data_IF_365230928046
#
_entry.id   IF_365230928046
#
_cell.length_a   1.000
_cell.length_b   1.000
_cell.length_c   1.000
_cell.angle_alpha   90.00
_cell.angle_beta   90.00
_cell.angle_gamma   90.00
#
_symmetry.space_group_name_H-M   'P 1'
#
loop_
_entity.id
_entity.type
_entity.pdbx_description
1 polymer ?
#
# COMPACT_ATOMS: atom_id res chain seq x y z
N UNK A 1 2.24 26.54 0.54
CA UNK A 1 4.32 26.59 0.60
C UNK A 1 4.42 27.20 -0.99
N UNK A 2 5.70 27.76 -0.95
CA UNK A 2 6.00 28.76 -2.01
C UNK A 2 7.59 28.67 -1.78
N UNK A 3 8.11 28.11 -2.92
CA UNK A 3 9.62 28.09 -2.98
C UNK A 3 10.33 29.21 -3.56
N UNK A 4 10.55 30.39 -2.84
CA UNK A 4 11.21 31.27 -3.38
C UNK A 4 12.72 31.01 -4.61
N UNK A 5 13.08 30.00 -4.51
CA UNK A 5 14.10 29.46 -5.50
C UNK A 5 13.75 28.41 -6.33
N UNK A 6 13.93 28.81 -7.77
CA UNK A 6 13.86 27.96 -8.85
C UNK A 6 13.95 26.49 -8.36
N UNK A 7 12.99 25.88 -8.93
CA UNK A 7 13.38 24.35 -8.35
C UNK A 7 13.57 23.61 -9.79
N UNK A 8 14.49 22.89 -10.05
CA UNK A 8 15.52 22.00 -11.49
C UNK A 8 14.96 20.84 -10.59
N UNK A 9 14.47 20.10 -11.96
CA UNK A 9 13.83 18.61 -11.75
C UNK A 9 15.58 17.90 -12.24
N UNK A 10 15.68 16.68 -11.88
CA UNK A 10 16.46 15.58 -12.35
C UNK A 10 15.66 14.66 -12.10
N UNK A 11 15.28 14.12 -14.19
CA UNK A 11 14.94 12.48 -14.14
C UNK A 11 16.21 11.66 -15.34
N UNK A 12 15.34 10.63 -14.85
CA UNK A 12 16.35 9.59 -15.02
C UNK A 12 15.76 9.00 -16.53
N UNK A 13 16.71 8.99 -17.52
CA UNK A 13 16.49 8.79 -18.87
C UNK A 13 15.47 7.92 -19.45
N UNK A 14 15.23 6.62 -18.59
CA UNK A 14 13.79 6.20 -19.05
C UNK A 14 12.46 6.24 -18.81
N UNK A 15 12.67 7.81 -17.84
CA UNK A 15 11.18 8.61 -18.16
C UNK A 15 11.24 9.29 -19.58
N UNK A 16 12.42 9.86 -19.98
CA UNK A 16 12.33 10.99 -21.06
C UNK A 16 11.62 10.65 -21.96
N UNK A 17 10.93 9.63 -22.50
CA UNK A 17 10.16 9.33 -23.66
C UNK A 17 8.37 9.55 -23.41
N UNK A 18 8.15 10.00 -22.55
CA UNK A 18 6.86 10.02 -21.96
C UNK A 18 6.82 11.96 -22.27
N UNK A 19 5.83 11.72 -22.92
CA UNK A 19 5.32 12.91 -23.44
C UNK A 19 5.04 14.66 -22.31
N UNK A 20 4.53 13.77 -21.11
CA UNK A 20 4.10 14.58 -19.86
C UNK A 20 5.87 15.05 -18.92
N UNK A 21 6.59 13.96 -19.18
CA UNK A 21 7.81 14.12 -18.35
C UNK A 21 8.37 14.94 -19.46
N UNK A 22 8.28 15.46 -20.52
CA UNK A 22 8.98 16.69 -21.69
C UNK A 22 8.22 17.15 -21.67
N UNK A 23 6.98 17.58 -20.94
CA UNK A 23 6.15 19.21 -20.65
C UNK A 23 6.82 19.29 -18.90
N UNK A 24 7.29 18.55 -18.40
CA UNK A 24 7.77 19.38 -17.11
C UNK A 24 8.87 19.69 -17.64
N UNK A 25 10.07 18.63 -18.15
CA UNK A 25 11.37 19.15 -19.02
C UNK A 25 11.15 20.51 -19.39
N UNK A 26 10.08 21.21 -20.16
CA UNK A 26 10.17 22.47 -20.84
C UNK A 26 9.64 23.47 -19.82
N UNK A 27 9.16 23.22 -18.76
CA UNK A 27 8.92 24.04 -17.42
C UNK A 27 9.78 24.21 -17.03
N UNK A 28 10.77 23.33 -16.12
CA UNK A 28 11.89 23.26 -15.77
C UNK A 28 13.22 23.12 -16.06
N UNK A 29 14.04 23.88 -16.29
CA UNK A 29 15.64 23.51 -16.40
C UNK A 29 16.61 22.09 -16.07
N UNK A 30 15.82 21.35 -16.73
CA UNK A 30 16.04 20.13 -15.92
C UNK A 30 17.18 19.02 -16.56
N UNK A 31 18.06 18.83 -15.67
CA UNK A 31 19.48 18.13 -15.94
C UNK A 31 19.00 16.31 -16.66
N UNK A 32 18.85 15.96 -17.94
CA UNK A 32 18.47 14.88 -18.50
C UNK A 32 20.17 13.78 -17.49
N UNK A 33 19.92 12.61 -16.74
CA UNK A 33 20.62 11.68 -16.56
C UNK A 33 20.53 10.46 -17.31
N UNK A 34 21.39 10.24 -17.92
CA UNK A 34 21.43 8.99 -18.83
C UNK A 34 22.69 8.16 -18.28
N UNK A 35 22.30 6.73 -18.66
CA UNK A 35 23.52 5.68 -17.33
C UNK A 35 25.05 6.44 -18.19
N UNK A 36 25.02 6.35 -18.99
CA UNK A 36 26.72 6.53 -19.74
C UNK A 36 27.33 8.39 -19.61
N UNK A 37 25.81 9.56 -18.88
CA UNK A 37 26.42 10.67 -17.91
C UNK A 37 26.30 10.87 -16.90
N UNK A 38 26.06 9.77 -15.95
CA UNK A 38 25.53 9.97 -14.75
C UNK A 38 26.58 10.69 -13.97
N UNK A 39 27.62 10.53 -14.41
CA UNK A 39 29.12 11.48 -13.41
C UNK A 39 29.09 12.88 -13.83
N UNK A 40 28.35 12.93 -15.10
CA UNK A 40 28.77 14.60 -15.85
C UNK A 40 27.23 15.45 -14.23
N UNK A 41 25.77 14.39 -14.70
CA UNK A 41 24.97 14.84 -14.12
C UNK A 41 24.93 15.47 -12.52
N UNK A 42 25.60 14.24 -11.78
CA UNK A 42 26.10 14.44 -10.37
C UNK A 42 27.03 16.10 -10.51
N UNK A 43 28.23 15.85 -10.99
CA UNK A 43 28.78 17.78 -10.79
C UNK A 43 28.04 18.46 -11.09
N UNK A 44 27.60 18.12 -12.23
CA UNK A 44 26.66 19.59 -12.78
C UNK A 44 25.05 19.94 -11.63
N UNK A 45 24.82 19.34 -11.18
CA UNK A 45 23.84 19.10 -10.04
C UNK A 45 24.73 19.20 -8.51
N UNK A 46 25.58 19.21 -8.46
CA UNK A 46 26.27 19.66 -7.30
C UNK A 46 26.69 20.93 -7.19
N UNK A 47 27.32 21.33 -8.64
CA UNK A 47 27.52 22.91 -8.70
C UNK A 47 26.68 23.85 -8.70
N UNK A 48 25.40 23.36 -9.00
CA UNK A 48 24.22 24.32 -9.30
C UNK A 48 23.55 24.19 -7.34
N UNK A 49 23.81 23.30 -6.92
CA UNK A 49 23.33 23.41 -5.33
C UNK A 49 24.74 24.11 -4.57
N UNK A 50 25.24 23.95 -4.99
CA UNK A 50 26.59 25.38 -4.12
C UNK A 50 26.10 27.04 -4.70
N UNK A 51 25.71 26.88 -6.15
CA UNK A 51 25.44 28.41 -6.23
C UNK A 51 23.86 28.86 -5.64
N UNK A 52 23.40 28.07 -4.91
CA UNK A 52 22.00 28.36 -4.39
C UNK A 52 21.26 27.40 -4.71
N UNK A 53 20.96 26.94 -5.88
CA UNK A 53 19.71 26.39 -6.76
C UNK A 53 19.21 25.19 -5.58
N UNK A 54 18.19 25.30 -6.04
CA UNK A 54 17.14 23.66 -5.37
C UNK A 54 16.90 22.92 -6.21
N UNK A 55 17.25 21.59 -5.87
CA UNK A 55 16.59 20.29 -6.57
C UNK A 55 15.84 19.16 -6.33
N UNK A 56 14.89 19.25 -7.41
CA UNK A 56 13.98 17.64 -6.77
C UNK A 56 14.55 16.58 -7.53
N UNK A 57 14.38 15.54 -7.03
CA UNK A 57 15.04 14.18 -7.50
C UNK A 57 14.25 13.35 -7.00
N UNK A 58 13.37 12.68 -7.83
CA UNK A 58 13.01 11.71 -7.74
C UNK A 58 13.61 9.90 -7.25
N UNK A 59 13.92 9.41 -6.48
CA UNK A 59 14.56 9.03 -5.95
C UNK A 59 14.58 6.98 -6.65
N UNK A 60 13.50 6.75 -7.06
CA UNK A 60 12.69 5.88 -7.15
C UNK A 60 13.58 5.46 -9.13
N UNK A 61 13.82 6.42 -9.67
CA UNK A 61 13.76 6.66 -11.01
C UNK A 61 13.00 6.37 -12.24
N UNK A 62 11.78 6.11 -11.93
CA UNK A 62 10.59 5.82 -12.58
C UNK A 62 9.27 6.22 -11.94
N UNK A 63 8.41 6.25 -12.68
CA UNK A 63 6.56 6.11 -11.94
C UNK A 63 6.34 4.59 -11.61
N UNK A 64 5.59 4.22 -10.79
CA UNK A 64 5.83 3.67 -9.97
C UNK A 64 4.72 2.60 -11.05
N UNK A 65 4.91 1.20 -10.79
CA UNK A 65 3.73 0.75 -11.86
C UNK A 65 3.26 -0.48 -11.04
N UNK A 66 3.72 -0.20 -9.28
CA UNK A 66 3.53 -1.43 -8.47
C UNK A 66 2.36 -0.84 -7.39
N UNK A 67 2.54 0.51 -7.23
CA UNK A 67 1.75 1.17 -6.10
C UNK A 67 2.96 1.86 -5.18
N UNK A 68 3.18 1.08 -4.12
CA UNK A 68 4.37 1.03 -3.38
C UNK A 68 5.37 1.78 -3.35
N UNK A 69 6.22 2.16 -2.54
CA UNK A 69 7.49 2.97 -2.82
C UNK A 69 8.72 1.93 -3.09
N UNK A 70 9.19 2.29 -4.70
CA UNK A 70 10.25 1.53 -5.17
C UNK A 70 11.82 1.77 -4.15
N UNK A 71 12.74 0.89 -4.43
CA UNK A 71 14.20 1.11 -4.29
C UNK A 71 14.62 2.69 -4.79
N UNK A 72 15.46 3.06 -3.52
CA UNK A 72 15.94 4.30 -4.11
C UNK A 72 17.39 4.47 -4.33
N UNK A 73 17.46 5.47 -5.91
CA UNK A 73 18.70 5.28 -6.29
C UNK A 73 19.75 6.46 -5.55
N UNK A 74 21.36 5.84 -5.58
CA UNK A 74 22.42 6.37 -4.36
C UNK A 74 22.70 7.68 -5.57
N UNK A 75 21.86 8.14 -6.54
CA UNK A 75 22.67 9.28 -6.79
C UNK A 75 22.59 10.76 -6.34
N UNK A 76 21.37 10.73 -5.61
CA UNK A 76 20.87 12.00 -4.62
C UNK A 76 22.20 11.86 -3.62
N UNK A 77 22.52 10.95 -2.91
CA UNK A 77 23.20 10.98 -1.90
C UNK A 77 24.51 11.81 -2.16
N UNK A 78 25.39 11.47 -3.29
CA UNK A 78 26.64 11.78 -3.92
C UNK A 78 26.56 13.34 -4.47
N UNK A 79 25.22 13.74 -5.03
CA UNK A 79 24.68 15.14 -5.23
C UNK A 79 24.78 15.86 -4.23
N UNK A 80 24.27 15.44 -3.06
CA UNK A 80 24.21 16.21 -1.62
C UNK A 80 25.36 16.62 -0.91
N UNK A 81 26.27 15.27 -0.97
CA UNK A 81 27.47 15.28 -0.18
C UNK A 81 28.22 16.77 -0.98
N UNK A 82 28.42 16.63 -2.57
CA UNK A 82 28.94 17.30 -3.26
C UNK A 82 28.88 19.02 -3.18
N UNK A 83 27.23 19.05 -3.19
CA UNK A 83 27.06 19.76 -2.77
C UNK A 83 26.79 20.48 -1.39
N UNK A 84 27.32 20.06 -0.72
CA UNK A 84 27.39 20.43 0.74
C UNK A 84 25.52 21.11 1.20
N UNK A 85 24.69 20.83 0.54
CA UNK A 85 22.95 20.46 0.70
C UNK A 85 22.22 19.62 1.21
N UNK A 86 21.39 20.30 2.15
CA UNK A 86 20.53 18.90 3.15
C UNK A 86 19.54 18.44 1.74
N UNK A 87 19.12 17.48 2.49
CA UNK A 87 18.34 16.45 1.31
C UNK A 87 16.38 16.77 2.29
N UNK A 88 15.90 17.48 1.82
CA UNK A 88 14.26 17.20 2.20
C UNK A 88 13.68 16.55 1.69
N UNK A 89 13.17 15.27 2.63
CA UNK A 89 11.98 14.33 2.14
C UNK A 89 10.74 15.01 1.41
N UNK A 90 9.95 14.60 0.47
CA UNK A 90 8.87 15.21 0.00
C UNK A 90 7.97 14.46 -0.31
N UNK A 91 6.89 13.92 0.25
CA UNK A 91 5.93 13.41 0.20
C UNK A 91 4.89 13.21 -0.61
N UNK A 92 3.76 12.80 -1.84
CA UNK A 92 2.76 13.15 -2.49
C UNK A 92 1.79 11.91 -2.53
N UNK A 93 0.98 11.77 -1.42
CA UNK A 93 -0.51 11.27 -0.80
C UNK A 93 -1.22 11.42 -2.21
N UNK A 94 -2.01 10.18 -2.57
CA UNK A 94 -3.54 10.17 -3.18
C UNK A 94 -2.91 10.64 -4.40
N UNK A 95 -1.66 10.21 -5.07
CA UNK A 95 -1.25 10.22 -6.47
C UNK A 95 -1.98 8.79 -7.36
N UNK A 96 -1.54 7.98 -6.60
CA UNK A 96 -1.90 6.51 -7.08
C UNK A 96 -3.79 6.62 -7.01
N UNK A 97 -4.35 6.05 -8.37
CA UNK A 97 -5.79 6.56 -8.31
C UNK A 97 -5.66 7.39 -9.05
N UNK A 98 -5.11 8.24 -9.60
CA UNK A 98 -5.23 9.94 -10.01
C UNK A 98 -5.18 9.65 -11.48
N UNK A 99 -5.15 10.11 -12.57
CA UNK A 99 -5.18 10.26 -14.15
C UNK A 99 -3.65 10.16 -14.25
N UNK A 100 -2.54 11.00 -13.29
CA UNK A 100 -1.19 10.77 -13.29
C UNK A 100 -0.75 9.61 -12.63
N UNK A 101 -1.07 8.26 -12.41
CA UNK A 101 -0.78 7.13 -12.39
C UNK A 101 -0.90 6.10 -13.23
N UNK A 102 0.07 4.94 -12.97
CA UNK A 102 -0.55 3.87 -13.64
C UNK A 102 -1.63 2.93 -13.22
N UNK A 103 -2.43 3.37 -11.90
CA UNK A 103 -3.81 2.69 -11.41
C UNK A 103 -4.36 2.45 -12.74
N UNK A 104 -5.20 1.14 -12.68
CA UNK A 104 -5.90 0.43 -13.62
C UNK A 104 -4.72 0.26 -15.09
N UNK A 105 -3.82 0.45 -14.83
CA UNK A 105 -2.74 -0.17 -16.09
C UNK A 105 -2.84 0.66 -17.03
N UNK A 106 -3.77 2.07 -16.93
CA UNK A 106 -3.03 2.90 -18.06
C UNK A 106 -2.80 4.32 -17.35
N UNK A 107 -2.53 4.91 -18.04
CA UNK A 107 -1.94 6.55 -17.64
C UNK A 107 -2.56 7.41 -18.33
N UNK A 108 -3.15 8.56 -17.89
CA UNK A 108 -3.60 9.61 -18.41
C UNK A 108 -5.23 9.49 -18.90
N UNK A 109 -5.38 8.01 -19.75
CA UNK A 109 -6.64 7.76 -20.53
C UNK A 109 -7.62 6.89 -19.27
N UNK A 110 -7.48 7.52 -17.87
CA UNK A 110 -8.51 7.47 -17.24
C UNK A 110 -9.56 8.20 -17.11
N UNK A 111 -10.78 8.06 -16.67
CA UNK A 111 -11.76 8.80 -15.87
C UNK A 111 -11.35 9.18 -14.55
N UNK A 112 -11.36 11.07 -14.01
CA UNK A 112 -11.22 10.94 -12.94
C UNK A 112 -12.02 10.38 -11.75
N UNK A 113 -11.46 9.87 -10.81
CA UNK A 113 -12.69 8.90 -9.81
C UNK A 113 -13.28 9.62 -8.98
N UNK A 114 -12.72 11.44 -8.48
CA UNK A 114 -13.32 12.48 -8.11
C UNK A 114 -12.74 13.91 -8.59
N UNK A 115 -13.56 15.07 -8.39
CA UNK A 115 -12.67 16.41 -8.86
C UNK A 115 -13.25 17.38 -7.86
N UNK A 116 -11.96 18.09 -7.23
CA UNK A 116 -11.23 17.95 -7.58
C UNK A 116 -10.19 16.31 -6.91
N UNK A 117 -9.39 15.59 -7.44
CA UNK A 117 -9.08 14.85 -6.41
C UNK A 117 -7.92 14.92 -5.35
N UNK A 118 -7.90 14.27 -4.30
CA UNK A 118 -7.57 14.98 -3.20
C UNK A 118 -6.09 14.47 -3.13
N UNK A 119 -4.79 15.48 -3.18
CA UNK A 119 -3.46 15.02 -3.46
C UNK A 119 -2.94 15.64 -1.82
N UNK A 120 -2.67 14.53 -1.30
CA UNK A 120 -1.59 15.57 -0.05
C UNK A 120 -0.03 15.70 -0.41
N UNK A 121 0.40 16.92 0.42
CA UNK A 121 1.89 17.11 -0.17
C UNK A 121 2.34 16.81 1.33
N UNK A 122 3.42 16.04 1.96
CA UNK A 122 4.04 16.56 2.99
C UNK A 122 5.74 16.66 2.72
N UNK A 123 6.00 17.44 3.90
CA UNK A 123 7.56 17.78 3.72
C UNK A 123 7.96 17.29 5.13
N UNK A 124 9.38 16.74 5.15
CA UNK A 124 9.88 16.11 6.12
C UNK A 124 10.83 17.14 6.76
N UNK A 125 11.93 17.22 7.71
CA UNK A 125 12.66 17.66 8.33
C UNK A 125 13.93 17.17 7.38
N UNK A 126 15.10 18.73 6.90
CA UNK A 126 16.29 18.49 6.13
C UNK A 126 17.21 17.10 7.02
N UNK A 127 17.80 16.31 6.07
CA UNK A 127 18.96 15.42 6.79
C UNK A 127 19.83 16.08 5.94
N UNK A 128 20.91 16.42 6.64
CA UNK A 128 22.08 16.85 6.48
C UNK A 128 22.79 15.92 5.80
N UNK A 129 23.53 16.51 5.10
CA UNK A 129 24.54 16.12 3.19
C UNK A 129 25.16 14.57 3.68
N UNK A 130 25.16 14.64 5.01
CA UNK A 130 26.39 13.24 5.50
C UNK A 130 25.54 12.41 5.97
N UNK A 131 24.53 12.39 6.19
CA UNK A 131 23.55 11.42 6.50
C UNK A 131 22.41 11.08 5.70
N UNK A 132 22.31 12.14 5.29
CA UNK A 132 21.13 11.53 4.01
C UNK A 132 21.39 10.27 3.19
N UNK A 133 21.60 9.49 3.20
CA UNK A 133 21.57 8.45 2.51
C UNK A 133 20.32 7.39 2.38
N UNK A 134 20.35 6.84 1.34
CA UNK A 134 19.23 5.70 1.04
C UNK A 134 18.12 5.58 2.16
N UNK A 135 19.29 4.92 2.94
CA UNK A 135 18.11 4.32 3.91
C UNK A 135 17.55 5.56 4.92
N UNK A 136 18.24 6.40 5.39
CA UNK A 136 17.34 7.38 6.30
C UNK A 136 16.30 8.13 5.31
N UNK A 137 16.74 8.82 3.95
CA UNK A 137 15.72 9.01 3.77
C UNK A 137 14.64 8.43 2.95
N UNK A 138 14.93 6.91 2.75
CA UNK A 138 13.83 6.04 2.30
C UNK A 138 12.66 5.95 4.11
N UNK A 139 13.38 5.83 5.37
CA UNK A 139 12.76 6.08 6.29
C UNK A 139 11.37 7.32 6.73
N UNK A 140 12.46 8.52 6.45
CA UNK A 140 11.87 9.65 6.46
C UNK A 140 10.50 9.52 5.29
N UNK A 141 10.87 9.05 4.17
CA UNK A 141 9.36 9.02 3.12
C UNK A 141 8.56 7.81 3.53
N UNK A 142 8.98 6.96 4.31
CA UNK A 142 7.97 5.70 4.76
C UNK A 142 6.84 6.77 5.84
N UNK A 143 7.49 7.27 6.79
CA UNK A 143 6.83 7.77 7.67
C UNK A 143 6.31 8.94 7.09
N UNK A 144 6.53 9.95 6.76
CA UNK A 144 5.56 11.15 6.16
C UNK A 144 4.52 10.18 4.78
N UNK A 145 4.63 8.97 4.65
CA UNK A 145 3.65 8.53 3.91
C UNK A 145 2.92 8.20 4.60
N UNK A 146 3.14 7.43 5.69
CA UNK A 146 2.00 7.25 7.18
C UNK A 146 1.00 8.11 7.49
N UNK A 147 2.20 9.43 7.59
CA UNK A 147 1.57 10.41 8.02
C UNK A 147 0.26 11.22 7.23
N UNK A 148 0.66 11.31 6.04
CA UNK A 148 -0.29 11.81 4.75
C UNK A 148 -1.03 10.69 5.00
N UNK A 149 -1.20 9.69 5.15
CA UNK A 149 -2.39 8.38 4.89
C UNK A 149 -2.98 8.47 6.04
N UNK A 150 -2.85 8.94 7.37
CA UNK A 150 -3.31 8.86 8.78
C UNK A 150 -4.90 10.22 8.60
N UNK A 151 -4.41 11.35 7.11
CA UNK A 151 -4.81 12.54 7.14
C UNK A 151 -6.09 12.23 6.54
N UNK A 152 -6.32 10.96 5.49
CA UNK A 152 -7.75 10.38 5.21
C UNK A 152 -8.53 10.40 5.98
N UNK A 153 -9.91 11.15 5.08
CA UNK A 153 -11.33 11.57 5.56
C UNK A 153 -12.08 9.91 5.36
N UNK A 154 -11.54 8.78 4.51
CA UNK A 154 -12.23 7.63 4.27
C UNK A 154 -12.07 6.63 5.61
N UNK A 155 -10.59 7.13 6.28
CA UNK A 155 -10.38 6.30 7.46
C UNK A 155 -11.64 7.01 8.63
N UNK A 156 -12.25 7.38 8.95
CA UNK A 156 -13.35 8.20 9.64
C UNK A 156 -14.72 7.47 9.41
N UNK A 157 -14.95 6.83 8.29
CA UNK A 157 -16.45 6.60 7.90
C UNK A 157 -16.11 4.81 8.70
N UNK A 158 -17.63 5.54 9.15
CA UNK A 158 -18.11 4.19 10.27
C UNK A 158 -17.98 2.68 9.54
N UNK A 159 -17.37 1.35 10.19
CA UNK A 159 -17.37 0.28 9.56
C UNK A 159 -18.68 -0.33 9.04
N UNK A 160 -19.52 -0.07 9.93
CA UNK A 160 -20.98 -0.81 9.29
C UNK A 160 -21.55 0.27 7.96
N UNK A 161 -21.00 1.23 7.60
CA UNK A 161 -21.34 2.29 6.38
C UNK A 161 -20.95 1.75 5.02
N UNK A 162 -19.06 0.83 5.73
CA UNK A 162 -18.70 0.37 4.86
C UNK A 162 -19.07 -0.91 4.35
N UNK A 163 -19.23 -1.66 5.18
CA UNK A 163 -19.67 -3.20 5.28
C UNK A 163 -21.03 -3.20 3.79
N UNK A 164 -22.27 -2.09 4.75
CA UNK A 164 -23.03 -1.84 3.76
C UNK A 164 -23.28 -1.01 2.53
N UNK A 165 -22.07 -0.62 2.09
CA UNK A 165 -21.75 0.20 0.59
C UNK A 165 -21.09 -0.97 -0.23
N UNK A 166 -20.54 -2.27 0.58
CA UNK A 166 -19.87 -2.87 -0.42
C UNK A 166 -20.75 -3.84 -0.76
N UNK A 167 -21.30 -4.55 0.21
CA UNK A 167 -22.45 -5.86 0.22
C UNK A 167 -23.51 -5.19 -0.52
N UNK A 168 -24.52 -4.44 0.00
CA UNK A 168 -25.45 -3.57 -0.93
C UNK A 168 -25.70 -3.09 -2.36
N UNK A 169 -24.60 -3.00 -2.51
CA UNK A 169 -24.07 -2.58 -3.96
C UNK A 169 -25.02 -2.99 -5.28
N UNK A 170 -24.61 -4.74 -5.32
CA UNK A 170 -24.70 -5.64 -6.14
C UNK A 170 -25.99 -6.51 -5.34
N UNK A 171 -26.94 -6.40 -4.89
CA UNK A 171 -27.59 -7.47 -3.66
C UNK A 171 -27.45 -8.82 -4.33
N UNK A 172 -27.66 -9.18 -5.24
CA UNK A 172 -27.83 -10.68 -6.24
C UNK A 172 -26.41 -11.16 -6.52
N UNK A 173 -25.39 -10.26 -6.71
CA UNK A 173 -23.76 -10.96 -7.11
C UNK A 173 -23.54 -11.15 -5.94
N UNK A 174 -22.82 -13.02 -6.44
CA UNK A 174 -21.89 -13.71 -5.45
C UNK A 174 -21.04 -12.89 -4.16
N UNK A 175 -20.83 -13.53 -3.38
CA UNK A 175 -20.10 -12.83 -2.38
C UNK A 175 -19.06 -14.03 -1.99
N UNK A 176 -19.43 -14.95 -1.25
CA UNK A 176 -19.00 -15.95 -0.95
C UNK A 176 -19.22 -17.51 -1.30
N UNK A 177 -17.76 -17.84 -1.74
CA UNK A 177 -18.09 -19.99 -2.54
C UNK A 177 -17.43 -20.02 -1.65
N UNK A 178 -18.06 -21.11 -0.44
CA UNK A 178 -17.76 -21.93 0.27
C UNK A 178 -17.09 -23.46 -0.12
N UNK A 179 -16.36 -24.33 0.22
CA UNK A 179 -15.89 -25.89 0.41
C UNK A 179 -16.97 -26.56 -0.23
N UNK A 180 -17.37 -27.04 -1.43
CA UNK A 180 -18.44 -27.64 -2.19
C UNK A 180 -19.43 -27.57 -2.35
N UNK A 181 -19.04 -25.74 -2.98
CA UNK A 181 -19.87 -24.82 -4.32
C UNK A 181 -21.02 -24.32 -3.43
N UNK A 182 -21.24 -23.99 -2.07
CA UNK A 182 -22.43 -23.55 -1.36
C UNK A 182 -22.16 -21.74 -2.00
N UNK A 183 -22.62 -21.35 -2.79
CA UNK A 183 -22.79 -19.44 -3.19
C UNK A 183 -23.51 -18.81 -2.24
N UNK A 184 -22.54 -17.81 -1.01
CA UNK A 184 -23.76 -16.51 -0.53
C UNK A 184 -23.91 -15.73 -1.70
N UNK A 185 -25.05 -15.21 -1.53
CA UNK A 185 -25.02 -14.08 -2.24
C UNK A 185 -25.15 -12.68 -1.58
N UNK A 186 -24.47 -11.39 -1.75
CA UNK A 186 -24.15 -10.27 -0.89
C UNK A 186 -25.41 -10.04 -0.04
N UNK A 187 -26.44 -9.98 -0.41
CA UNK A 187 -27.81 -10.28 0.41
C UNK A 187 -28.07 -11.36 1.46
N UNK A 188 -27.89 -12.09 0.71
CA UNK A 188 -28.00 -12.96 1.77
C UNK A 188 -27.20 -13.44 2.51
N UNK A 189 -25.90 -13.02 2.85
CA UNK A 189 -24.67 -12.71 3.82
C UNK A 189 -25.09 -11.62 4.21
N UNK A 190 -25.40 -10.43 3.82
CA UNK A 190 -25.66 -9.66 4.76
C UNK A 190 -26.76 -9.77 5.82
N UNK A 191 -28.18 -10.11 5.49
CA UNK A 191 -29.12 -10.80 5.86
C UNK A 191 -28.72 -11.38 6.93
N UNK A 192 -28.18 -12.77 6.99
CA UNK A 192 -27.10 -13.68 7.93
C UNK A 192 -26.62 -12.67 8.67
N UNK A 193 -25.51 -11.83 8.44
CA UNK A 193 -24.98 -11.00 9.65
C UNK A 193 -25.80 -9.88 10.41
N UNK A 194 -27.08 -9.87 9.58
CA UNK A 194 -28.11 -8.69 10.54
C UNK A 194 -28.35 -9.40 11.73
N UNK A 195 -29.13 -10.70 11.33
CA UNK A 195 -29.75 -11.54 12.25
C UNK A 195 -29.07 -12.10 13.37
N UNK A 196 -27.48 -12.30 13.22
CA UNK A 196 -26.55 -12.40 14.17
C UNK A 196 -27.03 -11.61 15.04
N UNK A 197 -27.13 -10.11 14.68
CA UNK A 197 -27.86 -9.48 15.55
C UNK A 197 -28.98 -9.61 16.73
N UNK A 198 -29.55 -10.67 16.97
CA UNK A 198 -30.52 -11.12 17.81
C UNK A 198 -29.95 -11.85 18.70
N UNK A 199 -29.09 -12.67 18.61
CA UNK A 199 -28.41 -13.30 20.01
C UNK A 199 -27.53 -13.14 20.22
N UNK A 200 -27.14 -13.24 21.57
CA UNK A 200 -26.05 -12.85 22.12
C UNK A 200 -24.65 -14.03 21.96
N UNK A 201 -23.79 -13.55 20.41
CA UNK A 201 -22.82 -14.34 20.61
C UNK A 201 -21.57 -12.95 21.80
N UNK A 202 -21.95 -13.83 22.46
CA UNK A 202 -21.02 -13.39 24.00
C UNK A 202 -19.29 -13.45 23.49
N UNK A 203 -19.14 -12.67 23.27
CA UNK A 203 -17.68 -12.05 22.98
C UNK A 203 -15.91 -13.21 23.79
N UNK A 204 -16.81 -13.31 24.70
CA UNK A 204 -15.70 -15.08 25.35
C UNK A 204 -16.07 -15.86 24.99
N UNK A 205 -17.16 -16.19 23.93
CA UNK A 205 -16.88 -17.72 23.67
C UNK A 205 -16.87 -18.10 22.01
N UNK A 206 -15.77 -17.50 21.52
CA UNK A 206 -15.40 -17.68 20.27
C UNK A 206 -14.40 -18.71 20.36
N UNK A 207 -14.24 -19.65 21.25
CA UNK A 207 -13.35 -20.49 21.17
C UNK A 207 -13.36 -21.12 19.73
N UNK A 208 -12.62 -20.96 18.51
CA UNK A 208 -12.81 -22.08 17.27
C UNK A 208 -13.37 -20.94 16.43
N UNK A 209 -12.68 -20.16 15.40
CA UNK A 209 -13.34 -19.53 14.20
C UNK A 209 -13.09 -21.01 13.30
N UNK A 210 -14.34 -21.92 13.02
CA UNK A 210 -13.64 -22.81 12.16
C UNK A 210 -13.60 -22.94 10.89
N UNK A 211 -13.93 -21.67 10.20
CA UNK A 211 -14.19 -21.17 8.64
C UNK A 211 -14.04 -20.05 8.61
N UNK A 212 -13.80 -19.25 7.21
CA UNK A 212 -13.74 -18.26 6.23
C UNK A 212 -15.04 -17.40 6.52
N UNK A 213 -16.50 -18.25 6.53
CA UNK A 213 -17.53 -17.89 6.32
C UNK A 213 -18.00 -17.06 7.73
N UNK A 214 -17.46 -17.91 9.17
CA UNK A 214 -17.33 -17.54 10.25
C UNK A 214 -16.90 -15.92 10.83
N UNK A 215 -15.74 -16.19 10.40
CA UNK A 215 -14.82 -14.92 10.48
C UNK A 215 -15.54 -13.72 9.48
N UNK A 216 -15.96 -13.45 8.52
CA UNK A 216 -16.35 -12.91 7.91
C UNK A 216 -18.24 -12.26 8.42
N UNK A 217 -19.07 -13.23 8.70
CA UNK A 217 -20.00 -12.87 9.74
C UNK A 217 -20.02 -12.50 11.14
N UNK A 218 -18.62 -12.82 11.78
CA UNK A 218 -18.50 -11.81 12.79
C UNK A 218 -18.10 -10.58 12.67
N UNK A 219 -17.49 -10.87 11.94
CA UNK A 219 -16.70 -9.14 11.30
C UNK A 219 -18.47 -8.18 11.37
N UNK A 220 -19.24 -8.71 10.20
CA UNK A 220 -20.43 -8.02 9.82
C UNK A 220 -21.07 -7.66 10.67
N UNK A 221 -21.25 -9.02 11.83
CA UNK A 221 -22.15 -8.80 12.83
C UNK A 221 -21.79 -7.75 13.93
N UNK A 222 -20.55 -7.87 14.49
CA UNK A 222 -19.53 -6.83 15.74
C UNK A 222 -20.16 -5.63 14.79
N UNK A 223 -19.82 -5.21 13.57
CA UNK A 223 -19.31 -4.11 12.63
C UNK A 223 -20.96 -3.35 13.08
N UNK A 224 -22.18 -3.88 12.77
CA UNK A 224 -23.57 -3.88 12.47
C UNK A 224 -24.10 -3.16 13.99
N UNK A 225 -23.28 -3.73 14.78
CA UNK A 225 -24.00 -3.25 16.47
C UNK A 225 -22.84 -2.24 17.43
N UNK A 226 -21.78 -1.70 15.81
CA UNK A 226 -20.72 -0.64 17.09
C UNK A 226 -19.67 -1.30 17.82
N UNK A 227 -19.60 -2.75 18.03
CA UNK A 227 -18.95 -3.21 19.11
C UNK A 227 -17.44 -3.45 18.53
N UNK A 228 -16.39 -3.27 19.46
CA UNK A 228 -14.97 -3.85 19.40
C UNK A 228 -14.94 -5.11 18.48
N UNK A 229 -13.91 -5.72 17.47
CA UNK A 229 -14.02 -6.30 16.37
C UNK A 229 -12.04 -7.29 16.87
N UNK A 230 -13.17 -8.53 17.69
CA UNK A 230 -11.73 -9.03 18.34
C UNK A 230 -12.12 -10.57 17.86
N UNK A 231 -11.18 -11.00 17.33
CA UNK A 231 -10.55 -12.36 16.79
C UNK A 231 -9.76 -12.72 17.22
N UNK A 232 -9.78 -13.92 17.69
CA UNK A 232 -8.59 -14.73 18.53
C UNK A 232 -7.05 -13.92 19.24
N UNK A 233 -7.67 -13.09 20.35
CA UNK A 233 -7.37 -12.41 21.40
C UNK A 233 -6.68 -11.18 20.39
N UNK A 234 -6.80 -11.16 19.17
CA UNK A 234 -6.31 -9.88 18.38
C UNK A 234 -7.70 -8.66 18.04
N UNK A 235 -7.37 -7.50 18.75
CA UNK A 235 -7.89 -6.21 18.65
C UNK A 235 -7.71 -6.01 17.41
N UNK A 236 -9.13 -5.72 16.78
CA UNK A 236 -8.73 -4.61 15.16
C UNK A 236 -9.30 -3.16 15.83
N UNK A 237 -8.95 -2.15 15.56
CA UNK A 237 -8.93 -0.51 15.31
C UNK A 237 -10.20 -0.44 14.22
N UNK A 238 -10.97 0.22 14.24
CA UNK A 238 -11.54 0.13 12.69
C UNK A 238 -10.78 1.38 11.67
N UNK A 239 -9.60 2.14 12.51
CA UNK A 239 -9.64 3.09 11.34
C UNK A 239 -7.75 2.26 10.86
N UNK A 240 -7.54 1.19 11.56
CA UNK A 240 -6.29 0.58 10.92
C UNK A 240 -7.30 -0.57 10.01
N UNK A 241 -8.38 -1.08 10.39
CA UNK A 241 -8.88 -2.42 9.29
C UNK A 241 -8.73 -1.82 8.12
N UNK A 242 -9.78 -0.42 8.27
CA UNK A 242 -10.25 0.59 7.09
C UNK A 242 -8.55 1.02 6.56
N UNK A 243 -7.47 1.51 7.19
CA UNK A 243 -6.65 1.59 6.44
C UNK A 243 -5.99 0.61 5.97
N UNK A 244 -5.82 -0.68 6.31
CA UNK A 244 -5.46 -2.34 5.84
C UNK A 244 -5.85 -2.35 4.18
N UNK A 245 -7.13 -2.43 3.74
CA UNK A 245 -7.97 -2.79 3.14
C UNK A 245 -7.42 -1.77 1.76
N UNK A 246 -7.56 0.06 2.00
CA UNK A 246 -7.50 0.74 1.45
C UNK A 246 -5.82 0.62 1.01
N UNK A 247 -4.67 -0.12 1.61
CA UNK A 247 -3.35 0.04 1.40
C UNK A 247 -2.94 -1.17 0.31
N UNK A 248 -3.69 -1.98 -0.03
CA UNK A 248 -3.79 -3.14 -1.46
C UNK A 248 -4.69 -2.34 -2.05
N UNK A 249 -5.69 -1.68 -2.48
CA UNK A 249 -6.30 -1.15 -3.16
C UNK A 249 -5.62 0.04 -3.91
N UNK A 250 -4.37 0.36 -3.54
CA UNK A 250 -3.62 1.04 -3.52
C UNK A 250 -1.85 0.13 -4.36
N UNK A 251 -2.35 -0.81 -4.88
CA UNK A 251 -1.42 -1.19 -5.64
C UNK A 251 -1.78 -2.18 -6.88
N UNK A 252 -0.74 -2.53 -7.70
CA UNK A 252 -1.39 -3.29 -8.65
C UNK A 252 -2.07 -4.96 -8.99
N UNK A 253 -2.02 -5.10 -7.69
CA UNK A 253 -2.75 -6.95 -7.23
C UNK A 253 -4.07 -6.34 -7.60
N UNK A 254 -4.50 -5.17 -7.00
CA UNK A 254 -6.04 -4.95 -7.26
C UNK A 254 -6.25 -4.59 -9.17
N UNK A 255 -5.81 -4.75 -9.72
CA UNK A 255 -5.81 -4.79 -11.46
C UNK A 255 -6.27 -5.95 -12.02
N UNK A 256 -6.11 -7.28 -11.27
CA UNK A 256 -5.73 -8.57 -11.39
C UNK A 256 -7.17 -8.43 -11.33
N UNK A 257 -8.23 -9.50 -12.68
CA UNK A 257 -9.27 -9.68 -12.41
C UNK A 257 -9.73 -10.40 -11.47
N UNK A 258 -8.86 -11.81 -11.13
CA UNK A 258 -8.79 -12.14 -9.78
C UNK A 258 -7.40 -12.89 -9.55
N UNK A 259 -6.91 -13.06 -8.34
CA UNK A 259 -5.76 -13.13 -7.59
C UNK A 259 -6.30 -14.31 -6.59
N UNK A 260 -4.66 -15.05 -6.07
CA UNK A 260 -5.12 -16.18 -5.28
C UNK A 260 -4.12 -15.46 -3.80
N UNK A 261 -4.64 -16.00 -2.88
CA UNK A 261 -3.67 -15.75 -1.58
C UNK A 261 -3.51 -16.47 -0.66
N UNK A 262 -2.22 -17.22 -0.43
CA UNK A 262 -1.99 -18.59 0.25
C UNK A 262 -1.75 -18.20 1.24
N UNK A 263 -3.06 -19.31 2.43
CA UNK A 263 -3.33 -19.03 3.94
C UNK A 263 -2.54 -19.47 4.47
N UNK A 264 -2.20 -19.38 5.53
CA UNK A 264 -1.71 -20.29 6.55
C UNK A 264 -2.13 -21.58 6.79
N UNK A 265 -3.09 -21.36 6.96
CA UNK A 265 -4.14 -22.95 7.36
C UNK A 265 -4.03 -22.83 8.98
N UNK A 266 -4.42 -21.76 9.51
CA UNK A 266 -4.67 -21.56 11.13
C UNK A 266 -5.43 -20.17 11.26
N UNK A 267 -6.70 -20.51 11.79
CA UNK A 267 -7.48 -19.21 11.94
C UNK A 267 -6.88 -18.19 12.60
N UNK A 268 -5.99 -18.55 14.11
CA UNK A 268 -5.39 -18.10 14.66
C UNK A 268 -4.25 -17.18 14.36
N UNK A 269 -4.24 -17.14 12.62
CA UNK A 269 -3.16 -16.33 12.34
C UNK A 269 -3.61 -15.41 11.97
N UNK A 270 -2.73 -14.05 12.35
CA UNK A 270 -3.10 -12.66 11.96
C UNK A 270 -3.16 -12.56 10.37
N UNK A 271 -2.42 -13.36 9.66
CA UNK A 271 -2.53 -13.29 7.97
C UNK A 271 -3.54 -14.11 7.75
N UNK A 272 -3.99 -14.88 8.30
CA UNK A 272 -5.42 -14.96 7.24
C UNK A 272 -6.66 -14.69 7.91
N UNK A 273 -6.78 -14.46 9.17
CA UNK A 273 -7.66 -13.68 9.68
C UNK A 273 -7.99 -11.92 8.94
N UNK A 274 -6.53 -11.66 8.39
CA UNK A 274 -7.34 -10.53 8.32
C UNK A 274 -7.74 -10.84 6.57
N UNK A 275 -7.46 -11.55 5.90
CA UNK A 275 -7.82 -11.69 4.49
C UNK A 275 -9.39 -12.01 4.44
N UNK A 276 -10.09 -12.95 5.59
CA UNK A 276 -10.98 -12.96 6.12
C UNK A 276 -11.85 -11.85 6.54
N UNK A 277 -11.43 -11.16 7.12
CA UNK A 277 -11.95 -9.73 8.08
C UNK A 277 -12.08 -8.41 6.67
N UNK A 278 -11.36 -8.66 5.54
CA UNK A 278 -11.54 -7.70 4.49
C UNK A 278 -12.65 -8.08 3.49
N UNK A 279 -12.93 -9.81 3.80
CA UNK A 279 -13.65 -9.77 2.10
C UNK A 279 -14.93 -9.10 2.25
N UNK A 280 -15.55 -8.92 3.54
CA UNK A 280 -17.05 -7.40 3.11
C UNK A 280 -16.39 -6.17 2.89
N UNK A 281 -15.42 -5.91 2.91
CA UNK A 281 -15.20 -4.38 3.14
C UNK A 281 -14.36 -4.29 1.46
N UNK A 282 -14.03 -5.29 0.75
CA UNK A 282 -13.12 -5.31 -0.95
C UNK A 282 -14.69 -4.68 -1.85
N UNK A 283 -15.53 -4.28 -1.15
CA UNK A 283 -15.95 -3.77 -2.62
C UNK A 283 -16.43 -4.48 -3.09
N UNK A 284 -16.48 -4.55 -4.61
CA UNK A 284 -17.20 -5.95 -5.37
C UNK A 284 -16.96 -7.01 -6.01
N UNK A 285 -15.15 -7.47 -4.98
CA UNK A 285 -14.56 -8.33 -4.89
C UNK A 285 -15.39 -9.58 -4.36
N UNK A 286 -15.88 -10.98 -5.14
CA UNK A 286 -15.95 -12.11 -4.08
C UNK A 286 -14.80 -12.81 -3.72
N UNK A 287 -15.33 -13.77 -2.61
CA UNK A 287 -14.11 -14.74 -2.73
C UNK A 287 -14.38 -15.74 -2.56
N UNK A 288 -13.82 -16.35 -3.04
CA UNK A 288 -13.87 -18.47 -2.95
C UNK A 288 -12.46 -19.17 -2.04
N UNK A 289 -13.27 -19.87 -1.17
CA UNK A 289 -12.63 -20.79 -0.74
C UNK A 289 -12.38 -22.10 -1.30
N UNK A 290 -10.88 -21.93 -1.91
CA UNK A 290 -10.42 -23.15 -2.51
C UNK A 290 -10.36 -24.77 -1.76
N UNK A 291 -10.36 -24.58 -0.72
CA UNK A 291 -9.98 -25.70 0.46
C UNK A 291 -9.37 -26.17 0.14
N UNK A 292 -7.89 -25.92 -0.60
CA UNK A 292 -6.72 -26.43 -0.58
C UNK A 292 -5.32 -25.41 0.20
N UNK A 293 -5.99 -24.61 1.34
CA UNK A 293 -5.59 -23.49 1.79
C UNK A 293 -5.40 -22.73 1.01
N UNK A 294 -6.03 -22.50 -0.10
CA UNK A 294 -5.80 -20.87 -0.68
C UNK A 294 -7.40 -20.17 -0.59
N UNK A 295 -6.77 -18.62 -0.94
CA UNK A 295 -7.98 -18.02 -1.03
C UNK A 295 -7.92 -17.33 -2.29
N UNK A 296 -9.01 -17.03 -3.04
CA UNK A 296 -9.15 -16.82 -4.27
C UNK A 296 -9.92 -15.49 -3.85
N UNK A 297 -9.58 -13.93 -4.81
CA UNK A 297 -10.52 -13.20 -4.94
C UNK A 297 -10.57 -12.58 -6.18
N UNK A 298 -11.64 -11.94 -6.49
CA UNK A 298 -12.03 -11.37 -7.77
C UNK A 298 -13.24 -10.30 -7.91
N UNK A 299 -13.73 -10.13 -9.21
CA UNK A 299 -15.13 -10.27 -9.45
C UNK A 299 -15.91 -11.55 -9.90
N UNK A 300 -16.55 -11.59 -9.24
CA UNK A 300 -17.87 -12.91 -9.51
C UNK A 300 -17.91 -13.60 -10.83
N UNK A 301 -17.58 -13.03 -11.99
CA UNK A 301 -17.35 -13.87 -13.14
C UNK A 301 -16.11 -13.98 -13.32
N UNK A 302 -15.13 -13.15 -13.17
CA UNK A 302 -13.58 -13.70 -13.15
C UNK A 302 -13.09 -14.40 -11.97
N UNK A 303 -13.80 -15.04 -11.15
CA UNK A 303 -12.77 -16.17 -10.03
C UNK A 303 -12.11 -17.31 -10.88
N UNK A 304 -12.66 -17.33 -11.94
CA UNK A 304 -11.25 -18.37 -12.60
C UNK A 304 -10.50 -18.16 -13.22
N UNK A 305 -10.45 -16.51 -13.45
CA UNK A 305 -9.47 -15.94 -14.67
C UNK A 305 -8.39 -15.33 -13.55
N UNK A 306 -7.30 -16.04 -13.12
CA UNK A 306 -6.13 -15.75 -12.13
C UNK A 306 -5.07 -16.50 -12.92
N UNK A 307 -3.89 -15.97 -12.32
CA UNK A 307 -2.61 -16.90 -12.67
C UNK A 307 -2.35 -17.90 -11.28
N UNK A 308 -1.90 -18.58 -11.80
CA UNK A 308 -1.22 -19.75 -11.30
C UNK A 308 -0.77 -19.06 -10.04
N UNK A 309 0.21 -18.24 -9.48
CA UNK A 309 0.83 -17.56 -8.98
C UNK A 309 -0.11 -16.88 -7.71
N UNK A 310 0.52 -17.72 -6.26
CA UNK A 310 0.01 -17.30 -5.04
C UNK A 310 0.72 -16.68 -4.67
N UNK A 311 -0.26 -15.36 -4.07
CA UNK A 311 0.69 -14.41 -3.12
C UNK A 311 0.93 -14.12 -1.30
N UNK A 312 1.91 -13.57 -1.11
CA UNK A 312 2.23 -13.77 0.46
C UNK A 312 3.18 -12.96 0.75
N UNK A 313 3.25 -12.21 2.04
CA UNK A 313 3.23 -11.14 2.64
C UNK A 313 3.48 -11.37 4.20
N UNK A 314 3.46 -10.13 4.73
CA UNK A 314 3.68 -10.09 5.80
C UNK A 314 2.52 -9.61 6.93
N UNK A 315 1.92 -9.91 7.90
CA UNK A 315 0.59 -9.26 8.66
C UNK A 315 1.21 -9.21 10.24
N UNK A 316 0.40 -7.63 10.85
CA UNK A 316 0.86 -7.53 11.96
C UNK A 316 -0.44 -7.35 12.60
N UNK A 317 -0.64 -7.69 13.89
CA UNK A 317 -1.46 -7.98 14.97
C UNK A 317 -2.37 -6.41 14.78
N UNK A 318 -3.60 -5.99 14.76
CA UNK A 318 -4.35 -5.02 14.82
C UNK A 318 -3.86 -4.00 13.90
N UNK A 319 -3.14 -3.51 12.90
CA UNK A 319 -2.58 -3.38 11.36
C UNK A 319 -3.17 -3.89 10.48
N UNK A 320 -3.16 -5.54 10.51
CA UNK A 320 -3.52 -6.55 8.95
C UNK A 320 -1.95 -6.55 8.17
N UNK A 321 -2.38 -6.49 6.95
CA UNK A 321 -1.19 -6.77 6.33
C UNK A 321 -0.07 -5.44 5.53
N UNK A 322 1.03 -5.81 5.99
CA UNK A 322 1.73 -4.30 6.40
C UNK A 322 2.67 -4.82 5.03
N UNK A 323 2.50 -5.81 4.70
CA UNK A 323 4.02 -5.82 3.04
C UNK A 323 3.43 -7.00 2.16
N UNK A 324 3.64 -7.26 0.82
CA UNK A 324 3.23 -8.22 0.05
C UNK A 324 4.22 -7.94 -0.72
N UNK A 325 4.49 -9.60 -0.89
CA UNK A 325 5.06 -9.89 -2.63
C UNK A 325 3.65 -9.49 -3.64
N UNK A 326 3.98 -8.38 -4.55
CA UNK A 326 2.97 -8.03 -5.59
C UNK A 326 3.31 -8.73 -7.13
N UNK A 327 2.25 -8.96 -8.24
CA UNK A 327 2.35 -9.34 -9.37
C UNK A 327 3.48 -8.42 -10.17
N UNK A 328 4.57 -8.72 -10.82
CA UNK A 328 5.34 -8.02 -11.78
C UNK A 328 4.53 -7.26 -12.69
N UNK A 329 4.83 -5.86 -13.00
CA UNK A 329 3.66 -4.98 -13.99
C UNK A 329 3.71 -5.70 -15.40
N UNK A 330 3.15 -5.71 -16.17
CA UNK A 330 2.89 -6.13 -17.60
C UNK A 330 4.23 -5.19 -18.54
N UNK A 331 4.78 -5.75 -19.50
CA UNK A 331 6.18 -5.93 -20.38
C UNK A 331 5.69 -4.53 -20.80
N UNK A 332 4.55 -4.28 -21.36
CA UNK A 332 4.13 -2.90 -22.34
C UNK A 332 4.08 -1.76 -21.40
N UNK A 333 3.78 -1.83 -19.92
CA UNK A 333 3.55 -0.61 -19.43
C UNK A 333 5.03 -0.44 -18.89
N UNK A 334 6.15 -1.69 -18.51
CA UNK A 334 7.18 -1.87 -17.59
C UNK A 334 8.22 -1.32 -18.31
N UNK A 335 8.95 -1.07 -18.82
CA UNK A 335 9.89 -0.64 -19.65
C UNK A 335 11.08 -0.19 -19.04
N UNK A 336 10.78 0.22 -17.79
CA UNK A 336 12.24 0.10 -16.60
C UNK A 336 12.41 -1.27 -15.86
N UNK A 337 11.48 -2.38 -16.00
CA UNK A 337 11.71 -3.85 -15.43
C UNK A 337 11.50 -3.41 -14.48
N UNK A 338 10.29 -2.59 -13.99
CA UNK A 338 10.03 -2.71 -12.05
C UNK A 338 9.29 -4.27 -11.77
N UNK A 339 9.88 -4.62 -10.80
CA UNK A 339 9.47 -6.10 -9.86
C UNK A 339 8.55 -5.51 -8.74
N UNK A 340 7.73 -6.66 -8.60
CA UNK A 340 6.82 -6.56 -7.62
C UNK A 340 7.30 -7.51 -6.86
N UNK A 341 7.63 -8.44 -6.52
CA UNK A 341 8.05 -9.59 -5.63
C UNK A 341 9.44 -9.81 -5.91
N UNK A 342 10.29 -9.88 -4.33
CA UNK A 342 11.85 -10.83 -4.52
C UNK A 342 11.75 -12.08 -4.21
N UNK A 343 12.27 -12.92 -4.22
CA UNK A 343 12.26 -14.66 -3.89
C UNK A 343 12.68 -14.36 -2.37
N UNK A 344 12.42 -14.49 -1.53
CA UNK A 344 12.89 -15.23 0.19
C UNK A 344 12.28 -13.81 0.72
N UNK A 345 11.66 -12.94 0.38
CA UNK A 345 11.22 -11.86 0.71
C UNK A 345 9.75 -11.73 1.19
N UNK A 346 9.43 -10.95 2.23
CA UNK A 346 7.94 -10.95 2.48
C UNK A 346 7.23 -9.81 1.96
N UNK A 347 8.01 -9.48 0.29
CA UNK A 347 7.30 -8.41 -0.14
C UNK A 347 7.77 -6.81 0.21
N UNK A 348 7.40 -6.21 -0.47
CA UNK A 348 6.89 -4.30 -0.37
C UNK A 348 5.99 -3.75 1.08
N UNK A 349 6.71 -3.47 1.34
CA UNK A 349 5.84 -2.06 2.86
C UNK A 349 4.66 -1.73 2.03
N UNK A 350 3.42 -2.07 2.71
CA UNK A 350 2.13 -1.43 1.49
C UNK A 350 2.04 0.46 2.03
N UNK A 351 1.11 0.89 1.03
CA UNK A 351 0.91 2.60 1.61
C UNK A 351 0.32 3.06 3.07
N UNK A 352 1.01 3.74 3.57
CA UNK A 352 0.11 4.03 5.44
C UNK A 352 0.94 3.47 6.17
N UNK A 353 2.19 2.95 5.95
CA UNK A 353 2.64 1.72 7.03
C UNK A 353 4.69 2.35 6.84
N UNK A 354 4.61 2.46 8.39
CA UNK A 354 6.37 2.97 8.94
C UNK A 354 6.57 1.48 9.37
N UNK A 355 7.74 0.87 8.80
CA UNK A 355 8.44 -0.18 9.58
C UNK A 355 10.00 0.11 9.92
N UNK A 356 10.41 0.08 10.72
CA UNK A 356 12.26 -0.37 11.28
C UNK A 356 12.47 -1.50 11.99
N UNK A 357 13.51 -2.18 11.97
CA UNK A 357 14.26 -3.05 12.82
C UNK A 357 15.20 -2.34 14.28
N UNK A 358 15.13 -2.98 14.90
CA UNK A 358 15.38 -2.17 15.98
C UNK A 358 16.54 -3.47 17.29
N UNK A 359 17.25 -3.03 17.65
CA UNK A 359 18.02 -3.98 18.39
C UNK A 359 16.94 -4.51 19.87
N UNK A 360 17.49 -5.92 19.71
CA UNK A 360 16.66 -6.42 21.26
C UNK A 360 17.42 -5.71 22.59
N UNK A 361 16.31 -5.06 23.60
CA UNK A 361 16.65 -4.69 24.59
C UNK A 361 16.95 -3.41 24.23
N UNK A 362 17.36 -3.10 23.70
CA UNK A 362 17.94 -1.17 23.90
C UNK A 362 16.64 -0.48 23.30
N UNK A 363 16.16 -0.90 22.24
CA UNK A 363 14.86 -0.25 21.06
C UNK A 363 15.87 0.59 20.32
N UNK A 364 16.92 0.78 20.15
CA UNK A 364 17.77 1.63 19.41
C UNK A 364 17.58 1.14 17.90
N UNK A 365 17.19 2.22 17.15
CA UNK A 365 16.95 1.67 15.42
C UNK A 365 18.15 1.46 14.84
N UNK A 366 18.65 0.06 14.13
CA UNK A 366 19.00 -0.58 13.74
C UNK A 366 19.67 -0.28 12.22
N UNK A 367 20.94 -0.55 11.56
CA UNK A 367 21.19 -0.33 10.38
C UNK A 367 20.29 -1.09 8.83
N UNK A 368 20.10 -0.84 7.93
CA UNK A 368 19.73 -2.10 6.93
C UNK A 368 20.96 -3.28 7.07
N UNK A 369 20.31 -4.58 7.48
CA UNK A 369 21.13 -5.50 7.22
C UNK A 369 21.70 -5.85 8.37
N UNK A 370 21.35 -5.58 9.48
CA UNK A 370 21.55 -5.85 11.08
C UNK A 370 20.18 -6.84 10.91
N UNK A 371 20.35 -7.56 11.92
CA UNK A 371 19.59 -8.64 12.80
C UNK A 371 18.79 -7.74 13.63
N UNK A 372 17.75 -8.15 14.04
CA UNK A 372 17.20 -7.18 15.34
C UNK A 372 15.47 -7.49 15.51
N UNK A 373 14.67 -6.70 16.19
CA UNK A 373 13.20 -6.81 16.28
C UNK A 373 12.49 -6.40 14.91
N UNK A 374 11.65 -6.27 14.50
CA UNK A 374 10.94 -5.24 13.68
C UNK A 374 9.74 -4.72 14.31
N UNK A 375 9.46 -3.44 14.33
CA UNK A 375 8.19 -3.00 14.71
C UNK A 375 7.79 -2.02 13.18
N UNK A 376 6.56 -2.32 13.67
CA UNK A 376 5.89 -1.51 12.63
C UNK A 376 4.61 -0.63 13.20
N UNK A 377 4.67 0.65 12.52
CA UNK A 377 3.42 1.39 12.87
C UNK A 377 2.53 1.63 11.37
N UNK A 378 1.06 1.81 12.41
CA UNK A 378 0.36 1.99 10.94
C UNK A 378 -0.35 3.48 10.71
N UNK A 379 -1.63 3.77 11.13
CA UNK A 379 -2.13 4.90 10.28
C UNK A 379 -2.29 5.68 12.28
N UNK A 380 -2.32 4.77 13.08
CA UNK A 380 -2.33 5.34 14.98
C UNK A 380 -0.83 5.77 14.95
N UNK A 381 -0.03 5.44 14.43
CA UNK A 381 1.88 5.81 14.51
C UNK A 381 1.88 5.50 15.82
N UNK A 382 1.02 4.63 16.52
CA UNK A 382 2.06 3.54 17.95
C UNK A 382 2.80 2.21 17.41
N UNK A 383 3.87 2.14 17.37
CA UNK A 383 4.44 1.00 17.14
C UNK A 383 4.52 -0.62 18.13
N UNK A 384 4.45 -1.43 17.32
CA UNK A 384 3.97 -2.87 17.14
C UNK A 384 4.77 -3.47 17.03
#
# INVERSE_FOLDING_TARGET
VSLPRYLQFIAFSGLAESWLVRFVFRLTSAIPVSPSRAKEAIVKSSEKLRSGDAICIFPEGGISRVGPLLGFKKGFELIARKGQAPVVPAYLDGVWGSIFSFSDGKFLRKWPRRIPYPVRFHIGEPIPAKEATVDSVRRSMLRLAREAFSERKALERPLSLAIKASLLRDRSAPFLVEVGGKIWTREEFYAKAKNLTGSEVKVEEVEGVDSISDTCLHLAGCSLRDEEIQTAGISWPTPELIASVMRIMETNLWHEPAFRIQMEGSFDSVWDQTWCLWAPLLGDLSVKDEGDGTLTLGNAGDLNSFTAKTFTGLAVSGLGVVAMNLPDPPEEINPDGQKGAAAGSVGRILPGVEARVVSDGSGEELPVGEEGDLQVAGVSGEWT
#
